data_IF_642319864534
#
_entry.id   IF_642319864534
#
_cell.length_a   1.000
_cell.length_b   1.000
_cell.length_c   1.000
_cell.angle_alpha   90.00
_cell.angle_beta   90.00
_cell.angle_gamma   90.00
#
_symmetry.space_group_name_H-M   'P 1'
#
loop_
_entity.id
_entity.type
_entity.pdbx_description
1 polymer ?
#
# COMPACT_ATOMS: atom_id res chain seq x y z
N UNK A 1 -36.04 5.28 -39.42
CA UNK A 1 -36.61 6.86 -39.10
C UNK A 1 -35.72 7.48 -38.11
N UNK A 2 -34.49 7.97 -38.44
CA UNK A 2 -34.41 8.96 -38.33
C UNK A 2 -34.00 10.18 -37.81
N UNK A 3 -33.65 10.74 -37.06
CA UNK A 3 -32.99 11.89 -36.66
C UNK A 3 -31.18 12.10 -35.41
N UNK A 4 -30.08 11.62 -36.10
CA UNK A 4 -29.58 13.33 -36.58
C UNK A 4 -29.05 13.67 -35.08
N UNK A 5 -27.74 13.74 -34.63
CA UNK A 5 -27.21 14.34 -35.29
C UNK A 5 -27.14 16.22 -34.81
N UNK A 6 -26.00 16.50 -33.67
CA UNK A 6 -25.45 17.97 -34.00
C UNK A 6 -25.13 17.50 -32.11
N UNK A 7 -23.64 18.58 -31.98
CA UNK A 7 -22.97 19.17 -32.42
C UNK A 7 -21.91 19.37 -31.27
N UNK A 8 -20.28 19.14 -31.84
CA UNK A 8 -19.36 19.67 -32.47
C UNK A 8 -19.45 21.30 -32.17
N UNK A 9 -17.99 21.33 -31.14
CA UNK A 9 -17.49 22.77 -31.22
C UNK A 9 -17.61 23.53 -30.86
N UNK A 10 -17.07 23.57 -29.32
CA UNK A 10 -16.06 25.42 -28.98
C UNK A 10 -14.67 25.27 -28.24
N UNK A 11 -13.30 25.26 -29.11
CA UNK A 11 -12.21 25.31 -29.62
C UNK A 11 -11.76 26.65 -28.85
N UNK A 12 -10.98 26.72 -28.06
CA UNK A 12 -9.80 27.64 -27.84
C UNK A 12 -9.84 29.17 -28.15
N UNK A 13 -9.34 29.52 -27.01
CA UNK A 13 -8.31 30.80 -26.99
C UNK A 13 -8.59 31.53 -25.62
N UNK A 14 -7.66 31.57 -25.10
CA UNK A 14 -6.82 32.99 -24.65
C UNK A 14 -5.33 32.64 -24.24
N UNK A 15 -4.37 32.75 -24.66
CA UNK A 15 -3.30 33.22 -25.02
C UNK A 15 -3.03 34.66 -24.67
N UNK A 16 -1.96 35.08 -23.41
CA UNK A 16 -1.37 36.07 -24.05
C UNK A 16 -1.45 37.70 -23.32
N UNK A 17 -0.28 38.00 -22.46
CA UNK A 17 0.19 39.61 -22.10
C UNK A 17 -0.23 39.84 -20.94
N UNK A 18 0.64 40.11 -19.46
CA UNK A 18 1.45 41.06 -20.41
C UNK A 18 3.02 41.24 -19.72
N UNK A 19 3.89 41.05 -19.69
CA UNK A 19 5.40 41.47 -19.26
C UNK A 19 5.62 42.98 -18.92
N UNK A 20 5.61 43.24 -17.75
CA UNK A 20 6.58 44.25 -17.33
C UNK A 20 6.98 45.12 -16.50
N UNK A 21 7.90 45.24 -15.48
CA UNK A 21 8.11 46.45 -14.95
C UNK A 21 9.30 46.15 -13.61
N UNK A 22 10.46 46.18 -14.22
CA UNK A 22 11.56 46.97 -13.32
C UNK A 22 11.45 47.07 -12.05
N UNK A 23 12.32 46.96 -10.80
CA UNK A 23 14.36 47.54 -10.84
C UNK A 23 13.93 47.69 -9.78
N UNK A 24 15.69 47.26 -9.49
CA UNK A 24 16.37 47.79 -8.71
C UNK A 24 16.27 48.00 -7.01
N UNK A 25 17.05 47.15 -5.87
CA UNK A 25 18.34 47.74 -5.63
C UNK A 25 18.58 46.67 -4.30
N UNK A 26 19.71 46.45 -4.21
CA UNK A 26 20.34 45.81 -3.16
C UNK A 26 21.14 46.94 -2.44
N UNK A 27 21.37 47.29 -0.73
CA UNK A 27 22.74 46.96 -0.77
C UNK A 27 23.40 45.60 0.10
N UNK A 28 24.26 45.44 0.04
CA UNK A 28 25.10 44.57 1.26
C UNK A 28 26.11 45.87 1.81
N UNK A 29 27.27 45.35 2.31
CA UNK A 29 26.65 45.04 4.03
C UNK A 29 27.43 45.57 5.68
N UNK A 30 27.49 45.63 6.38
CA UNK A 30 28.58 46.24 7.21
C UNK A 30 29.28 45.41 8.52
N UNK A 31 30.44 44.93 8.41
CA UNK A 31 31.11 43.86 9.53
C UNK A 31 30.98 45.57 10.75
N UNK A 32 31.00 44.90 11.99
CA UNK A 32 32.46 44.60 12.84
C UNK A 32 32.09 44.57 13.78
N UNK A 33 32.90 43.41 14.88
CA UNK A 33 33.45 43.88 15.85
C UNK A 33 32.79 43.83 17.22
N UNK A 34 33.38 42.34 17.89
CA UNK A 34 33.24 41.66 19.29
C UNK A 34 33.50 42.87 20.38
N UNK A 35 33.33 41.78 21.45
CA UNK A 35 34.10 42.12 22.58
C UNK A 35 33.59 41.14 23.94
N UNK A 36 34.56 40.05 24.25
CA UNK A 36 34.46 39.41 25.49
C UNK A 36 34.02 40.22 26.63
N UNK A 37 33.20 39.71 27.26
CA UNK A 37 33.49 39.36 28.79
C UNK A 37 32.68 38.29 30.03
N UNK A 38 33.22 37.35 30.25
CA UNK A 38 33.24 36.69 31.94
C UNK A 38 31.71 36.34 32.32
N UNK A 39 31.87 35.19 32.41
CA UNK A 39 30.81 34.75 33.34
C UNK A 39 30.86 34.59 34.72
N UNK A 40 29.92 34.91 35.60
CA UNK A 40 29.88 34.04 36.43
C UNK A 40 28.30 32.97 37.10
N UNK A 41 29.28 31.81 37.44
CA UNK A 41 28.49 30.93 38.18
C UNK A 41 27.73 30.78 39.03
N UNK A 42 26.43 30.03 39.14
CA UNK A 42 25.64 29.74 40.22
C UNK A 42 24.27 30.20 40.51
N UNK A 43 22.96 28.93 40.46
CA UNK A 43 22.80 28.60 41.44
C UNK A 43 21.46 28.05 40.64
N UNK A 44 21.26 26.24 41.14
CA UNK A 44 20.10 25.40 41.05
C UNK A 44 18.69 26.05 41.40
N UNK A 45 18.02 26.19 40.67
CA UNK A 45 16.38 25.82 40.47
C UNK A 45 16.33 24.67 39.67
N UNK A 46 15.26 23.79 40.48
CA UNK A 46 14.72 22.61 40.34
C UNK A 46 13.51 22.90 39.23
N UNK A 47 14.40 22.24 37.86
CA UNK A 47 13.05 21.90 37.32
C UNK A 47 12.15 21.26 37.96
N UNK A 48 10.56 21.62 38.01
CA UNK A 48 9.59 21.18 37.78
C UNK A 48 9.19 20.68 36.13
N UNK A 49 8.90 19.09 37.24
CA UNK A 49 8.70 18.24 36.22
C UNK A 49 6.89 18.23 35.91
N UNK A 50 7.19 19.08 34.22
CA UNK A 50 5.91 18.97 33.97
C UNK A 50 5.90 17.30 33.48
N UNK A 51 5.02 16.77 34.15
CA UNK A 51 4.38 15.73 33.91
C UNK A 51 3.54 15.77 32.54
N UNK A 52 4.14 15.22 31.55
CA UNK A 52 3.10 14.83 30.27
C UNK A 52 1.79 14.51 31.06
N UNK A 53 0.73 14.78 30.77
CA UNK A 53 -0.60 14.15 30.42
C UNK A 53 -0.57 13.22 29.83
N UNK A 54 -0.56 12.12 30.15
CA UNK A 54 -0.68 11.15 28.86
C UNK A 54 -2.26 11.11 28.87
N UNK A 55 -2.56 11.16 27.75
CA UNK A 55 -3.92 11.47 27.52
C UNK A 55 -4.60 10.02 27.73
N UNK A 56 -5.38 9.87 28.58
CA UNK A 56 -6.49 9.37 28.84
C UNK A 56 -7.54 8.68 27.70
N UNK A 57 -7.54 9.45 26.95
CA UNK A 57 -8.38 9.00 25.67
C UNK A 57 -8.29 8.01 24.80
N UNK A 58 -7.22 7.27 25.12
CA UNK A 58 -7.53 5.67 24.78
C UNK A 58 -7.88 4.69 25.47
N UNK A 59 -8.14 4.79 26.86
CA UNK A 59 -9.05 4.25 27.82
C UNK A 59 -10.02 5.09 28.23
N UNK A 60 -10.97 5.57 27.73
CA UNK A 60 -11.66 6.97 27.96
C UNK A 60 -12.77 5.89 28.05
N UNK A 61 -14.12 5.58 29.25
CA UNK A 61 -14.99 5.19 29.32
C UNK A 61 -15.89 5.32 27.64
N UNK A 62 -16.33 4.05 27.41
CA UNK A 62 -17.25 4.64 25.96
C UNK A 62 -18.27 4.69 25.96
N UNK A 63 -19.05 5.01 26.92
CA UNK A 63 -20.22 6.21 27.48
C UNK A 63 -20.32 7.72 27.69
N UNK A 64 -18.40 7.61 28.35
CA UNK A 64 -18.38 9.39 28.71
C UNK A 64 -17.74 10.27 27.47
N UNK A 65 -17.76 9.27 25.98
CA UNK A 65 -16.84 9.86 25.04
C UNK A 65 -18.32 10.02 24.09
N UNK A 66 -17.81 11.71 24.23
CA UNK A 66 -19.24 12.47 23.20
C UNK A 66 -18.63 13.38 22.28
N UNK A 67 -19.22 13.72 20.88
CA UNK A 67 -18.68 14.63 20.02
C UNK A 67 -19.05 14.51 18.22
N UNK A 68 -18.02 14.99 17.62
CA UNK A 68 -18.01 14.89 16.28
C UNK A 68 -17.14 14.91 15.14
N UNK A 69 -16.43 14.09 14.69
CA UNK A 69 -15.60 14.42 13.43
C UNK A 69 -16.09 13.97 12.16
N UNK A 70 -15.00 14.59 11.66
CA UNK A 70 -14.97 14.24 10.07
C UNK A 70 -14.09 12.95 9.42
N UNK A 71 -14.48 11.72 8.82
CA UNK A 71 -13.75 10.88 8.35
C UNK A 71 -13.92 11.29 6.55
N UNK A 72 -12.72 11.08 6.01
CA UNK A 72 -12.74 10.91 4.68
C UNK A 72 -11.96 9.58 4.22
N UNK A 73 -12.37 8.50 3.08
CA UNK A 73 -12.02 7.31 2.83
C UNK A 73 -12.26 7.11 0.91
N UNK A 74 -11.64 6.63 0.84
CA UNK A 74 -12.25 6.30 -0.66
C UNK A 74 -12.19 4.55 -0.68
N UNK A 75 -13.09 4.04 0.15
CA UNK A 75 -13.69 2.65 0.40
C UNK A 75 -14.89 2.90 1.16
N UNK A 76 -15.73 2.01 0.82
CA UNK A 76 -16.82 1.63 1.08
C UNK A 76 -16.94 0.72 2.44
N UNK A 77 -16.00 -0.51 2.45
CA UNK A 77 -16.03 -0.74 3.88
C UNK A 77 -15.76 -0.07 5.40
N UNK A 78 -14.68 1.32 5.13
CA UNK A 78 -15.30 2.11 6.63
C UNK A 78 -16.47 2.29 6.77
N UNK A 79 -17.49 2.13 5.88
CA UNK A 79 -19.12 2.36 6.93
C UNK A 79 -19.21 1.08 7.72
N UNK A 80 -18.85 0.18 7.34
CA UNK A 80 -18.47 -1.06 8.80
C UNK A 80 -17.35 -0.86 9.23
N UNK A 81 -16.38 -0.23 9.07
CA UNK A 81 -15.76 0.07 10.37
C UNK A 81 -16.63 1.54 11.44
N UNK A 82 -17.13 2.38 10.74
CA UNK A 82 -17.58 3.46 11.49
C UNK A 82 -19.01 3.05 12.29
N UNK A 83 -19.84 1.75 11.71
CA UNK A 83 -20.93 1.29 12.39
C UNK A 83 -20.64 0.58 13.82
N UNK A 84 -19.64 -0.48 13.29
CA UNK A 84 -18.80 -0.95 14.63
C UNK A 84 -18.11 -0.11 15.80
N UNK A 85 -17.53 0.69 15.23
CA UNK A 85 -16.90 1.98 16.22
C UNK A 85 -18.60 2.31 17.00
N UNK A 86 -19.37 3.39 16.70
CA UNK A 86 -20.71 3.24 16.53
C UNK A 86 -21.44 2.72 17.92
N UNK A 87 -21.64 0.94 17.75
CA UNK A 87 -21.96 0.31 18.41
C UNK A 87 -21.35 0.10 20.15
N UNK A 88 -20.02 0.89 19.81
CA UNK A 88 -18.92 0.56 21.05
C UNK A 88 -19.17 1.93 22.02
N UNK A 89 -19.44 3.18 20.72
CA UNK A 89 -19.27 4.80 20.97
C UNK A 89 -20.05 5.33 20.80
N UNK A 90 -21.12 5.05 21.14
CA UNK A 90 -23.03 5.55 21.03
C UNK A 90 -23.16 7.57 20.99
N UNK A 91 -22.50 7.60 21.87
CA UNK A 91 -22.62 9.61 21.71
C UNK A 91 -21.74 10.14 21.00
N UNK A 92 -20.64 9.52 19.98
CA UNK A 92 -19.75 9.95 19.16
C UNK A 92 -20.54 9.76 17.20
N UNK A 93 -19.95 10.64 16.64
CA UNK A 93 -20.74 10.71 15.73
C UNK A 93 -19.86 11.47 14.48
N UNK A 94 -19.51 10.58 13.68
CA UNK A 94 -19.22 10.31 12.79
C UNK A 94 -19.18 10.77 11.42
N UNK A 95 -18.94 12.17 10.46
CA UNK A 95 -19.31 12.56 9.10
C UNK A 95 -18.45 11.77 8.69
N UNK A 96 -18.86 10.52 8.15
CA UNK A 96 -18.31 9.81 6.72
C UNK A 96 -18.57 10.33 5.27
N UNK A 97 -17.29 10.51 4.69
CA UNK A 97 -17.71 10.94 3.35
C UNK A 97 -16.38 9.49 2.33
N UNK A 98 -17.60 9.06 1.52
CA UNK A 98 -16.61 8.26 0.39
C UNK A 98 -16.46 8.99 -0.99
N UNK A 99 -15.86 8.82 -1.55
CA UNK A 99 -15.24 8.92 -2.54
C UNK A 99 -14.64 8.26 -3.54
N UNK A 100 -15.01 7.99 -4.62
CA UNK A 100 -14.03 7.16 -5.65
C UNK A 100 -12.16 7.29 -6.02
N UNK A 101 -11.63 6.50 -5.96
CA UNK A 101 -10.57 6.62 -5.67
C UNK A 101 -9.55 7.29 -6.58
N UNK A 102 -10.11 7.47 -7.77
CA UNK A 102 -9.09 8.67 -8.44
C UNK A 102 -9.85 10.29 -7.83
N UNK A 103 -10.74 9.92 -7.80
CA UNK A 103 -11.24 11.29 -7.23
C UNK A 103 -11.09 11.70 -5.30
N UNK A 104 -10.98 10.52 -5.15
CA UNK A 104 -10.46 10.50 -3.38
C UNK A 104 -9.56 10.80 -3.16
N UNK A 105 -7.86 10.56 -3.84
CA UNK A 105 -6.74 11.22 -4.40
C UNK A 105 -6.61 12.41 -4.51
N UNK A 106 -7.31 13.09 -5.56
CA UNK A 106 -7.07 14.61 -6.13
C UNK A 106 -7.57 15.17 -4.67
N UNK A 107 -8.71 15.03 -4.47
CA UNK A 107 -9.54 15.90 -3.57
C UNK A 107 -8.72 15.94 -1.95
N UNK A 108 -7.92 15.14 -1.73
CA UNK A 108 -7.46 14.97 -0.37
C UNK A 108 -6.35 15.56 -0.52
N UNK A 109 -5.16 14.93 -1.38
CA UNK A 109 -4.14 15.79 -1.75
C UNK A 109 -3.99 17.88 -1.83
N UNK A 110 -5.48 18.11 -2.58
CA UNK A 110 -5.73 19.48 -2.70
C UNK A 110 -5.95 19.58 -1.33
N UNK A 111 -6.84 19.33 -0.73
CA UNK A 111 -7.28 19.67 0.94
C UNK A 111 -5.91 20.20 1.76
N UNK A 112 -4.87 18.68 1.85
CA UNK A 112 -3.97 19.02 2.86
C UNK A 112 -2.90 20.04 1.91
N UNK A 113 -2.78 19.89 0.94
CA UNK A 113 -2.10 21.03 0.36
C UNK A 113 -2.24 22.99 0.50
N UNK A 114 -3.64 22.46 0.50
CA UNK A 114 -4.20 24.27 0.90
C UNK A 114 -4.60 24.76 2.51
N UNK A 115 -4.58 23.50 3.21
CA UNK A 115 -5.04 23.77 4.48
C UNK A 115 -6.70 23.83 4.68
N UNK A 116 -7.10 24.06 3.38
CA UNK A 116 -9.10 24.47 3.47
C UNK A 116 -9.60 22.90 3.25
N UNK A 117 -10.65 22.91 4.18
CA UNK A 117 -12.13 21.81 4.46
C UNK A 117 -11.09 20.51 4.62
N UNK A 118 -9.94 20.49 5.58
CA UNK A 118 -8.99 18.82 5.81
C UNK A 118 -9.95 18.32 6.76
N UNK A 119 -10.29 17.42 6.74
CA UNK A 119 -11.15 16.29 7.24
C UNK A 119 -10.08 16.27 9.04
N UNK A 120 -10.68 15.73 9.69
CA UNK A 120 -10.00 15.77 11.24
C UNK A 120 -9.20 14.47 11.22
N UNK A 121 -10.10 13.15 10.69
CA UNK A 121 -9.52 11.78 10.14
C UNK A 121 -10.23 11.83 8.71
N UNK A 122 -8.27 10.95 8.12
CA UNK A 122 -8.40 10.47 7.03
C UNK A 122 -7.74 9.17 6.55
N UNK A 123 -8.26 9.19 5.09
CA UNK A 123 -7.16 7.27 4.53
C UNK A 123 -6.24 8.11 3.49
N UNK A 124 -5.06 7.38 3.86
CA UNK A 124 -4.26 7.56 2.44
C UNK A 124 -4.00 5.93 2.33
N UNK A 125 -4.22 5.75 0.83
CA UNK A 125 -3.59 4.51 0.25
C UNK A 125 -2.21 4.55 0.04
N UNK A 126 -1.30 3.29 -0.11
CA UNK A 126 -0.31 3.18 0.50
C UNK A 126 0.33 3.66 -1.04
N UNK A 127 -0.31 3.34 -2.23
CA UNK A 127 1.07 3.79 -3.28
C UNK A 127 1.01 5.38 -3.54
N UNK A 128 0.74 6.33 -2.54
CA UNK A 128 0.96 8.08 -2.15
C UNK A 128 1.07 8.02 -0.62
N UNK A 129 0.88 7.37 0.19
CA UNK A 129 0.73 7.37 1.86
C UNK A 129 2.02 7.78 2.00
N UNK A 130 3.28 7.46 1.57
CA UNK A 130 4.63 7.52 2.03
C UNK A 130 5.06 8.58 1.79
N UNK A 131 4.66 8.98 0.51
CA UNK A 131 4.65 10.92 -0.15
C UNK A 131 4.44 11.87 1.27
N UNK A 132 3.34 11.12 2.27
CA UNK A 132 2.55 12.39 2.96
C UNK A 132 2.65 12.15 4.72
N UNK A 133 3.45 10.75 4.70
CA UNK A 133 3.80 10.77 6.29
C UNK A 133 5.20 11.47 6.68
N UNK A 134 6.24 12.42 6.23
CA UNK A 134 6.87 12.83 6.64
C UNK A 134 6.30 14.58 6.95
N UNK A 135 5.06 14.80 6.40
CA UNK A 135 4.63 16.09 6.34
C UNK A 135 3.90 16.39 8.02
N UNK A 136 4.44 17.48 8.18
CA UNK A 136 3.81 18.28 9.36
C UNK A 136 1.97 18.51 9.39
N UNK A 137 1.54 17.85 8.50
CA UNK A 137 -0.16 17.98 8.04
C UNK A 137 -0.24 16.74 8.95
N UNK A 138 -0.19 15.81 8.71
CA UNK A 138 -0.16 14.39 9.90
C UNK A 138 0.18 15.13 11.19
N UNK A 139 -0.70 14.15 12.04
CA UNK A 139 -0.49 14.66 13.71
C UNK A 139 0.82 13.13 13.73
N UNK A 140 1.52 13.36 14.82
CA UNK A 140 2.28 12.51 15.43
C UNK A 140 1.24 11.98 16.68
N UNK A 141 0.93 10.34 16.69
CA UNK A 141 0.43 9.96 17.01
C UNK A 141 0.92 9.26 18.43
N UNK A 142 1.95 10.04 18.99
CA UNK A 142 2.68 9.44 20.54
C UNK A 142 2.18 9.77 21.51
N UNK A 143 0.82 10.78 21.30
CA UNK A 143 -0.15 11.42 22.27
C UNK A 143 -1.09 10.45 22.74
N UNK A 144 -1.28 9.20 21.76
CA UNK A 144 -2.23 8.21 22.12
C UNK A 144 -1.72 6.51 22.48
N UNK A 145 -0.42 6.67 23.30
CA UNK A 145 0.20 5.46 23.66
C UNK A 145 0.56 4.12 22.35
N UNK A 146 0.51 4.73 21.16
CA UNK A 146 0.37 4.26 19.99
C UNK A 146 1.30 2.46 19.69
N UNK A 147 3.07 2.88 21.02
CA UNK A 147 3.53 1.95 20.24
C UNK A 147 2.49 0.66 21.60
N UNK A 148 2.04 0.73 22.61
CA UNK A 148 1.29 -0.52 23.61
C UNK A 148 0.19 -1.01 22.73
N UNK A 149 -0.82 0.23 21.61
CA UNK A 149 -1.77 -0.44 21.14
C UNK A 149 -1.06 -1.54 19.97
N UNK A 150 -0.05 -1.18 19.22
CA UNK A 150 0.41 -1.88 17.93
C UNK A 150 1.68 -2.80 18.59
N UNK A 151 1.67 -3.15 19.59
CA UNK A 151 2.71 -4.00 19.65
C UNK A 151 2.65 -5.79 19.75
N UNK A 152 1.65 -5.74 19.14
CA UNK A 152 1.55 -7.41 18.64
C UNK A 152 0.90 -7.65 17.52
N UNK A 153 1.13 -5.86 16.63
CA UNK A 153 0.98 -6.33 15.01
C UNK A 153 2.24 -6.86 14.54
N UNK A 154 2.35 -7.05 13.10
CA UNK A 154 3.36 -7.09 12.62
C UNK A 154 4.48 -6.70 12.13
N UNK A 155 5.80 -6.61 12.01
CA UNK A 155 7.05 -5.75 12.10
C UNK A 155 6.61 -5.01 11.18
N UNK A 156 6.49 -5.56 9.83
CA UNK A 156 5.97 -4.34 8.23
C UNK A 156 5.11 -3.61 8.52
N UNK A 157 4.12 -4.02 9.43
CA UNK A 157 2.76 -3.28 9.70
C UNK A 157 3.05 -1.73 10.41
N UNK A 158 3.88 -2.31 11.67
CA UNK A 158 4.55 -1.00 12.33
C UNK A 158 5.69 -0.07 11.67
N UNK A 159 6.53 -0.95 10.88
CA UNK A 159 6.93 -0.26 10.21
C UNK A 159 6.58 0.71 8.92
N UNK A 160 5.25 0.16 8.25
CA UNK A 160 5.21 0.60 7.10
C UNK A 160 3.98 2.03 7.99
N UNK A 161 3.44 1.86 9.49
CA UNK A 161 2.63 3.02 9.83
C UNK A 161 3.62 4.08 10.47
N UNK A 162 5.00 4.72 10.19
CA UNK A 162 6.10 5.20 10.07
C UNK A 162 6.51 6.67 9.78
N UNK A 163 6.89 7.55 10.07
CA UNK A 163 7.27 8.67 9.10
C UNK A 163 8.85 8.12 9.29
N UNK A 164 9.84 9.06 8.30
CA UNK A 164 11.49 8.64 8.09
C UNK A 164 12.11 8.59 9.53
N UNK A 165 11.55 9.49 10.38
CA UNK A 165 11.90 9.87 11.54
C UNK A 165 11.80 8.70 13.14
N UNK A 166 10.63 7.55 12.52
CA UNK A 166 10.21 6.40 12.98
C UNK A 166 9.01 7.25 13.95
N UNK A 167 8.13 8.26 13.56
CA UNK A 167 7.06 8.39 14.67
C UNK A 167 5.74 7.62 13.71
N UNK A 168 5.12 7.40 14.72
CA UNK A 168 3.87 6.89 14.01
C UNK A 168 2.57 8.11 13.50
N UNK A 169 2.58 8.11 12.48
CA UNK A 169 1.82 8.76 11.52
C UNK A 169 0.71 8.18 10.83
N UNK A 170 0.02 7.17 11.26
CA UNK A 170 -1.09 6.67 10.58
C UNK A 170 -1.37 5.32 11.11
N UNK A 171 -2.17 4.55 10.96
CA UNK A 171 -3.05 3.74 11.95
C UNK A 171 -3.77 2.52 10.81
N UNK A 172 -3.08 1.24 10.62
CA UNK A 172 -3.67 0.40 9.78
C UNK A 172 -4.75 -1.02 10.30
N UNK A 173 -5.39 -0.91 9.62
CA UNK A 173 -6.23 -2.13 10.49
C UNK A 173 -6.21 -3.52 9.50
N UNK A 174 -5.87 -3.40 8.41
CA UNK A 174 -5.54 -4.83 7.97
C UNK A 174 -3.97 -5.05 7.27
N UNK A 175 -3.50 -6.57 6.99
CA UNK A 175 -2.32 -6.55 6.85
C UNK A 175 -1.99 -6.69 4.78
N UNK A 176 -3.06 -7.42 4.55
CA UNK A 176 -2.85 -7.05 2.65
C UNK A 176 -1.84 -7.99 2.20
N UNK A 177 -1.36 -9.08 2.55
CA UNK A 177 -0.28 -9.48 2.25
C UNK A 177 -1.40 -10.29 0.70
N UNK A 178 0.35 -10.62 -0.22
CA UNK A 178 -0.17 -11.38 -1.85
C UNK A 178 0.52 -12.32 -1.43
N UNK A 179 -0.63 -13.18 -2.13
CA UNK A 179 -0.67 -14.63 -2.69
C UNK A 179 -0.67 -14.89 -3.97
N UNK A 180 -0.21 -15.95 -4.85
CA UNK A 180 -0.72 -16.81 -5.83
C UNK A 180 -2.28 -17.53 -5.51
N UNK A 181 -2.47 -16.75 -6.34
CA UNK A 181 -4.10 -17.28 -6.40
C UNK A 181 -4.33 -18.60 -7.27
N UNK A 182 -5.26 -19.59 -7.38
CA UNK A 182 -5.18 -20.31 -8.89
C UNK A 182 -6.58 -21.34 -8.49
N UNK A 183 -7.17 -21.61 -9.76
CA UNK A 183 -7.96 -22.35 -9.69
C UNK A 183 -7.98 -23.86 -9.37
N UNK A 184 -8.27 -24.63 -7.94
CA UNK A 184 -8.22 -26.09 -7.96
C UNK A 184 -8.03 -26.68 -8.89
N UNK A 185 -9.38 -26.53 -9.59
CA UNK A 185 -9.62 -27.49 -10.89
C UNK A 185 -8.38 -27.61 -12.06
N UNK A 186 -8.21 -26.51 -12.17
CA UNK A 186 -7.48 -26.27 -13.53
C UNK A 186 -5.76 -26.59 -12.71
N UNK A 187 -5.62 -26.04 -11.49
CA UNK A 187 -4.36 -26.95 -11.53
C UNK A 187 -3.56 -28.02 -11.15
N UNK A 188 -4.95 -29.24 -10.66
CA UNK A 188 -4.96 -30.59 -10.57
C UNK A 188 -5.17 -31.06 -11.95
N UNK A 189 -5.56 -30.39 -12.80
CA UNK A 189 -5.60 -31.43 -14.38
C UNK A 189 -4.27 -30.87 -15.29
N UNK A 190 -3.64 -29.78 -14.75
CA UNK A 190 -2.58 -29.24 -15.87
C UNK A 190 -1.21 -29.52 -14.93
N UNK A 191 -1.24 -29.37 -13.34
CA UNK A 191 -0.32 -29.35 -12.88
C UNK A 191 0.30 -31.08 -11.53
N UNK A 192 -0.88 -31.33 -11.74
CA UNK A 192 -1.00 -32.75 -10.64
C UNK A 192 -1.57 -32.76 -9.54
N UNK A 193 -1.29 -31.31 -9.25
CA UNK A 193 -2.08 -31.15 -7.77
C UNK A 193 -3.18 -30.27 -7.41
N UNK A 194 -3.82 -29.70 -6.36
CA UNK A 194 -4.51 -28.81 -5.80
C UNK A 194 -4.24 -28.29 -4.29
N UNK A 195 -3.43 -29.06 -4.12
CA UNK A 195 -2.90 -28.84 -2.66
C UNK A 195 -1.99 -27.39 -2.43
N UNK A 196 -2.31 -26.43 -1.21
CA UNK A 196 -1.39 -25.42 -1.70
C UNK A 196 0.35 -25.21 -1.11
N UNK A 197 0.33 -26.84 -0.28
CA UNK A 197 1.48 -26.40 0.36
C UNK A 197 2.48 -27.52 -1.10
N UNK A 198 1.84 -28.11 -1.44
CA UNK A 198 2.41 -28.60 -2.85
C UNK A 198 2.99 -27.85 -4.12
N UNK A 199 1.87 -26.80 -4.22
CA UNK A 199 1.95 -25.51 -5.49
C UNK A 199 3.14 -24.67 -4.73
N UNK A 200 2.61 -24.42 -3.21
CA UNK A 200 3.81 -23.08 -3.22
C UNK A 200 5.29 -24.23 -3.57
N UNK A 201 5.69 -25.32 -3.02
CA UNK A 201 7.30 -26.30 -3.18
C UNK A 201 7.34 -26.53 -4.27
N UNK A 202 6.22 -26.20 -5.42
CA UNK A 202 6.55 -26.09 -7.12
C UNK A 202 6.99 -24.93 -7.49
N UNK A 203 6.59 -23.46 -6.78
CA UNK A 203 6.52 -22.75 -7.64
C UNK A 203 7.35 -21.79 -6.80
N UNK A 204 9.39 -22.19 -6.61
CA UNK A 204 10.10 -21.54 -5.61
C UNK A 204 10.96 -20.50 -6.60
N UNK A 205 11.03 -20.41 -8.10
CA UNK A 205 11.81 -19.26 -9.01
C UNK A 205 11.14 -19.08 -9.89
N UNK A 206 11.53 -17.91 -10.27
CA UNK A 206 11.39 -17.30 -11.28
C UNK A 206 11.51 -18.48 -12.46
N UNK A 207 12.58 -18.92 -12.68
CA UNK A 207 13.31 -19.72 -13.82
C UNK A 207 11.90 -21.51 -13.52
N UNK A 208 12.12 -21.70 -12.22
CA UNK A 208 11.21 -23.14 -12.22
C UNK A 208 9.71 -23.20 -12.59
N UNK A 209 8.80 -21.42 -12.30
CA UNK A 209 7.65 -20.91 -12.54
C UNK A 209 7.79 -20.90 -14.39
N UNK A 210 8.55 -20.77 -14.86
CA UNK A 210 8.56 -20.38 -16.52
C UNK A 210 9.10 -22.10 -17.00
N UNK A 211 9.57 -22.19 -16.41
CA UNK A 211 9.90 -23.99 -17.26
C UNK A 211 8.62 -24.90 -16.77
N UNK A 212 8.05 -24.39 -15.67
CA UNK A 212 6.19 -24.93 -15.19
C UNK A 212 5.53 -24.31 -16.43
N UNK A 213 5.46 -23.34 -16.49
CA UNK A 213 4.47 -22.63 -17.38
C UNK A 213 4.66 -23.34 -19.05
N UNK A 214 6.12 -23.28 -19.41
CA UNK A 214 6.26 -23.97 -20.86
C UNK A 214 5.61 -25.68 -21.16
N UNK A 215 5.77 -26.15 -19.70
CA UNK A 215 4.92 -27.99 -19.60
C UNK A 215 3.89 -28.11 -19.90
N UNK A 216 3.04 -26.65 -19.14
CA UNK A 216 1.66 -26.36 -19.16
C UNK A 216 0.81 -26.07 -20.33
N UNK A 217 1.86 -25.35 -21.25
CA UNK A 217 1.58 -25.08 -22.52
C UNK A 217 1.63 -26.19 -23.82
N UNK A 218 2.86 -26.39 -23.42
CA UNK A 218 2.76 -27.86 -24.10
C UNK A 218 1.61 -28.92 -24.32
N UNK A 219 1.44 -29.23 -22.72
CA UNK A 219 0.18 -30.34 -22.75
C UNK A 219 -1.26 -29.81 -22.89
N UNK A 220 -1.34 -28.57 -22.91
CA UNK A 220 -2.81 -27.95 -23.06
C UNK A 220 -2.64 -27.33 -24.65
N UNK A 221 -1.63 -27.58 -25.65
CA UNK A 221 -1.78 -27.58 -26.89
C UNK A 221 -1.80 -26.12 -26.90
N UNK A 222 -1.16 -25.39 -26.11
CA UNK A 222 -1.58 -23.73 -26.16
C UNK A 222 -2.43 -23.34 -25.63
N UNK A 223 -3.32 -23.86 -25.16
CA UNK A 223 -4.45 -23.25 -24.58
C UNK A 223 -4.40 -22.74 -23.06
N UNK A 224 -3.63 -22.85 -22.34
CA UNK A 224 -3.36 -22.97 -21.17
C UNK A 224 -1.91 -22.08 -20.98
N UNK A 225 -2.19 -21.05 -20.46
CA UNK A 225 -0.44 -20.38 -19.42
C UNK A 225 -0.70 -20.49 -18.39
N UNK A 226 0.80 -20.53 -17.50
CA UNK A 226 0.81 -20.36 -16.04
C UNK A 226 0.60 -18.62 -15.68
N UNK A 227 1.07 -17.72 -15.78
CA UNK A 227 1.20 -16.48 -15.69
C UNK A 227 0.71 -15.54 -16.36
N UNK A 228 -0.47 -14.51 -16.52
CA UNK A 228 -0.99 -13.54 -16.95
C UNK A 228 -0.25 -12.76 -17.29
N UNK A 229 1.07 -11.95 -17.19
CA UNK A 229 1.81 -11.13 -17.62
C UNK A 229 3.24 -10.50 -16.44
N UNK A 230 4.37 -9.98 -17.25
CA UNK A 230 5.51 -9.87 -16.63
C UNK A 230 5.43 -8.62 -15.80
N UNK A 231 4.47 -7.88 -15.49
CA UNK A 231 4.03 -6.78 -14.48
C UNK A 231 4.44 -7.24 -13.10
N UNK A 232 3.43 -8.07 -13.15
CA UNK A 232 3.19 -8.97 -11.89
C UNK A 232 4.23 -9.81 -10.88
N UNK A 233 5.60 -10.11 -12.02
CA UNK A 233 6.49 -10.31 -11.24
C UNK A 233 7.39 -9.36 -10.48
N UNK A 234 7.24 -8.22 -10.64
CA UNK A 234 7.72 -7.00 -9.49
C UNK A 234 6.55 -7.22 -8.21
N UNK A 235 5.72 -7.64 -8.22
CA UNK A 235 4.68 -7.63 -7.09
C UNK A 235 5.29 -8.59 -6.29
N UNK A 236 5.40 -9.47 -7.10
CA UNK A 236 6.32 -10.87 -5.66
C UNK A 236 7.30 -10.19 -4.94
N UNK A 237 8.72 -9.64 -5.49
CA UNK A 237 9.95 -9.69 -5.77
C UNK A 237 9.94 -8.32 -4.56
N UNK A 238 9.48 -6.97 -4.81
CA UNK A 238 10.07 -6.05 -4.60
C UNK A 238 10.42 -5.57 -3.35
N UNK A 239 9.30 -6.15 -2.39
CA UNK A 239 9.70 -6.20 -1.07
C UNK A 239 10.84 -6.93 -0.55
N UNK A 240 11.41 -7.94 -1.21
CA UNK A 240 12.68 -8.90 -1.17
C UNK A 240 13.99 -8.19 -1.36
N UNK A 241 13.79 -6.64 -2.03
CA UNK A 241 15.02 -7.01 -2.75
C UNK A 241 15.43 -5.15 -1.68
N UNK A 242 16.28 -4.90 -1.99
CA UNK A 242 17.01 -3.61 -1.06
C UNK A 242 16.36 -2.83 -2.03
N UNK A 243 15.50 -1.45 -1.21
CA UNK A 243 15.12 -0.19 -2.01
C UNK A 243 15.78 0.07 -2.93
N UNK A 244 15.24 0.88 -3.95
CA UNK A 244 15.73 1.40 -5.23
C UNK A 244 16.23 2.73 -4.95
N UNK A 245 15.85 3.34 -3.91
CA UNK A 245 16.61 4.59 -2.81
C UNK A 245 16.89 4.53 -1.58
N UNK A 246 18.09 4.58 -1.30
CA UNK A 246 18.33 4.96 -0.08
C UNK A 246 19.12 5.88 0.29
N UNK A 247 18.72 7.06 1.21
CA UNK A 247 19.16 8.63 1.83
C UNK A 247 19.48 9.21 1.03
N UNK A 248 18.24 9.04 0.03
CA UNK A 248 18.55 10.26 -1.40
C UNK A 248 19.26 9.75 -2.69
N UNK A 249 19.97 8.37 -2.51
CA UNK A 249 20.44 7.80 -3.81
C UNK A 249 20.36 6.66 -3.83
N UNK A 250 20.16 6.71 -5.75
CA UNK A 250 19.48 5.58 -6.27
C UNK A 250 20.56 4.69 -6.45
N UNK A 251 20.11 3.55 -5.98
CA UNK A 251 21.10 1.82 -5.73
C UNK A 251 20.34 1.22 -6.68
N UNK A 252 21.01 0.22 -7.75
CA UNK A 252 20.33 -0.50 -8.63
C UNK A 252 20.75 -1.81 -8.41
N UNK A 253 20.80 -2.59 -7.28
CA UNK A 253 21.60 -3.53 -7.48
C UNK A 253 21.10 -4.93 -8.54
N UNK A 254 21.75 -5.72 -8.41
CA UNK A 254 21.88 -6.90 -8.80
C UNK A 254 20.77 -8.10 -8.76
N UNK A 255 19.49 -8.09 -7.76
CA UNK A 255 18.50 -8.33 -7.76
C UNK A 255 17.41 -7.30 -8.59
N UNK A 256 17.47 -6.16 -8.60
CA UNK A 256 17.09 -5.71 -10.06
C UNK A 256 17.13 -5.42 -11.06
N UNK A 257 18.44 -5.69 -11.72
CA UNK A 257 18.71 -6.20 -12.97
C UNK A 257 18.65 -7.85 -13.07
N UNK A 258 18.81 -8.66 -12.17
CA UNK A 258 18.05 -10.09 -12.56
C UNK A 258 16.41 -10.11 -12.44
N UNK A 259 15.99 -9.45 -11.68
CA UNK A 259 14.43 -9.17 -12.56
C UNK A 259 13.84 -8.63 -13.58
N UNK A 260 14.59 -7.54 -14.27
CA UNK A 260 14.66 -7.33 -15.58
C UNK A 260 14.86 -8.36 -16.56
N UNK A 261 15.95 -9.65 -16.26
CA UNK A 261 16.05 -10.62 -17.07
C UNK A 261 14.87 -11.59 -16.67
N UNK A 262 14.79 -11.75 -15.96
CA UNK A 262 13.56 -12.86 -15.26
C UNK A 262 12.54 -12.16 -16.38
N UNK A 263 11.95 -11.13 -16.52
CA UNK A 263 10.95 -10.74 -16.96
C UNK A 263 10.92 -10.79 -18.00
N UNK A 264 12.27 -10.34 -18.84
CA UNK A 264 12.44 -11.15 -20.22
C UNK A 264 12.20 -12.22 -20.60
N UNK A 265 12.46 -12.83 -20.02
CA UNK A 265 12.94 -14.61 -20.01
C UNK A 265 10.86 -14.98 -20.07
N UNK A 266 10.52 -14.28 -19.22
CA UNK A 266 9.07 -15.22 -19.08
C UNK A 266 8.12 -14.21 -20.39
N UNK A 267 8.45 -13.43 -20.79
CA UNK A 267 8.27 -12.38 -21.76
C UNK A 267 8.23 -13.14 -23.38
N UNK A 268 9.33 -13.89 -22.98
CA UNK A 268 9.73 -14.02 -24.49
C UNK A 268 9.20 -15.93 -24.44
N UNK A 269 8.85 -16.12 -22.89
CA UNK A 269 8.11 -17.75 -22.82
C UNK A 269 6.75 -18.22 -23.29
N UNK A 270 6.64 -19.49 -23.35
CA UNK A 270 4.85 -19.79 -23.50
C UNK A 270 3.83 -20.03 -22.42
N UNK A 271 4.96 -19.58 -20.85
CA UNK A 271 4.29 -19.45 -19.74
C UNK A 271 3.52 -18.24 -19.58
N UNK A 272 3.14 -17.37 -19.99
CA UNK A 272 3.13 -15.60 -19.87
C UNK A 272 2.23 -15.36 -21.37
N UNK A 273 0.66 -15.21 -20.79
CA UNK A 273 -0.35 -14.74 -20.81
C UNK A 273 -0.41 -13.32 -21.74
N UNK A 274 0.54 -12.53 -21.45
CA UNK A 274 0.68 -11.18 -21.91
C UNK A 274 -0.72 -10.50 -21.42
N UNK A 275 -1.68 -10.70 -20.79
CA UNK A 275 -2.75 -10.04 -20.37
C UNK A 275 -2.58 -9.31 -19.37
N UNK A 276 -3.21 -7.90 -19.91
CA UNK A 276 -2.96 -6.59 -18.80
C UNK A 276 -4.00 -6.97 -17.27
N UNK A 277 -2.73 -6.76 -16.05
CA UNK A 277 -3.91 -6.98 -14.91
C UNK A 277 -5.17 -5.87 -14.59
N UNK A 278 -6.36 -6.35 -14.37
CA UNK A 278 -7.37 -6.20 -13.96
C UNK A 278 -8.02 -5.72 -15.22
N UNK A 279 -7.96 -6.42 -16.69
CA UNK A 279 -8.62 -6.06 -17.69
C UNK A 279 -9.31 -6.82 -18.10
N UNK A 280 -10.71 -7.11 -19.01
CA UNK A 280 -11.73 -7.77 -19.06
C UNK A 280 -11.23 -9.39 -19.24
N UNK A 281 -10.31 -8.98 -20.35
CA UNK A 281 -9.40 -10.08 -20.95
C UNK A 281 -9.13 -11.13 -19.67
N UNK A 282 -8.34 -10.25 -19.09
CA UNK A 282 -7.42 -11.30 -17.88
C UNK A 282 -8.09 -12.08 -17.06
N UNK A 283 -9.71 -11.17 -16.64
CA UNK A 283 -10.56 -11.35 -15.83
C UNK A 283 -11.39 -12.52 -16.34
N UNK A 284 -11.90 -12.84 -17.79
CA UNK A 284 -12.09 -14.22 -18.28
C UNK A 284 -12.03 -15.34 -18.57
N UNK A 285 -10.19 -14.86 -19.19
CA UNK A 285 -8.93 -15.81 -18.66
C UNK A 285 -8.37 -16.82 -17.65
N UNK A 286 -8.72 -16.17 -16.34
CA UNK A 286 -8.74 -16.82 -15.29
C UNK A 286 -9.81 -17.58 -15.11
N UNK A 287 -11.00 -17.02 -15.17
CA UNK A 287 -12.50 -17.30 -15.48
C UNK A 287 -13.05 -18.64 -15.97
N UNK A 288 -12.26 -18.81 -17.05
CA UNK A 288 -12.09 -19.92 -18.02
C UNK A 288 -10.99 -21.26 -17.80
N UNK A 289 -10.00 -20.79 -16.39
CA UNK A 289 -8.92 -21.67 -16.46
C UNK A 289 -7.75 -21.55 -17.42
N UNK A 290 -7.80 -20.32 -18.52
CA UNK A 290 -6.76 -20.33 -19.46
C UNK A 290 -5.46 -19.59 -18.36
N UNK A 291 -5.46 -18.87 -17.63
CA UNK A 291 -4.19 -18.60 -16.83
C UNK A 291 -4.78 -19.09 -15.60
N UNK A 292 -3.13 -20.20 -15.21
CA UNK A 292 -3.75 -20.63 -14.05
C UNK A 292 -3.11 -20.39 -12.47
N UNK A 293 -2.19 -19.14 -12.62
CA UNK A 293 -1.99 -17.98 -11.41
C UNK A 293 -2.59 -16.61 -11.02
N UNK A 294 -3.00 -16.00 -10.51
CA UNK A 294 -2.82 -14.76 -10.57
C UNK A 294 -2.03 -14.02 -9.27
N UNK A 295 -1.48 -12.65 -9.03
CA UNK A 295 -0.72 -12.11 -7.91
C UNK A 295 -1.54 -11.11 -7.67
N UNK A 296 -2.33 -11.77 -6.07
CA UNK A 296 -3.48 -10.81 -5.49
C UNK A 296 -3.23 -10.51 -4.14
N UNK A 297 -3.75 -9.27 -3.70
CA UNK A 297 -3.50 -9.25 -2.07
C UNK A 297 -4.77 -9.85 -1.61
N UNK A 298 -4.98 -9.85 0.38
CA UNK A 298 -5.85 -10.81 0.40
C UNK A 298 -7.25 -10.11 0.20
N UNK A 299 -7.13 -8.82 0.14
CA UNK A 299 -8.69 -8.13 0.04
C UNK A 299 -9.26 -8.39 -1.10
N UNK A 300 -8.71 -8.70 -2.32
CA UNK A 300 -9.38 -8.72 -3.82
C UNK A 300 -10.28 -10.09 -3.88
N UNK A 301 -11.40 -9.49 -3.58
CA UNK A 301 -12.79 -11.00 -3.42
C UNK A 301 -13.76 -9.92 -4.45
N UNK A 302 -13.31 -8.83 -5.01
CA UNK A 302 -14.29 -8.35 -5.82
C UNK A 302 -14.27 -8.33 -7.52
N UNK A 303 -13.47 -8.80 -7.77
CA UNK A 303 -13.62 -9.60 -9.36
C UNK A 303 -13.63 -10.95 -9.51
N UNK A 304 -14.88 -10.89 -10.53
CA UNK A 304 -15.82 -12.31 -10.65
C UNK A 304 -15.77 -13.22 -9.23
N UNK A 305 -15.14 -13.21 -8.56
CA UNK A 305 -15.31 -13.98 -7.21
C UNK A 305 -16.60 -15.08 -7.10
N UNK A 306 -17.79 -14.76 -7.39
CA UNK A 306 -18.69 -15.70 -7.34
C UNK A 306 -18.85 -17.05 -8.04
N UNK A 307 -18.36 -16.41 -9.26
CA UNK A 307 -17.90 -18.24 -10.11
C UNK A 307 -17.49 -18.71 -9.93
N UNK A 308 -15.67 -18.47 -9.09
CA UNK A 308 -15.29 -19.35 -8.71
C UNK A 308 -15.35 -20.27 -7.28
N UNK A 309 -16.14 -19.34 -6.40
CA UNK A 309 -16.66 -19.85 -5.02
C UNK A 309 -15.99 -21.11 -5.02
N UNK A 310 -15.15 -22.18 -3.57
CA UNK A 310 -14.94 -23.31 -3.70
C UNK A 310 -13.97 -24.09 -4.21
N UNK A 311 -13.42 -23.14 -5.39
CA UNK A 311 -12.36 -23.69 -6.54
C UNK A 311 -11.40 -22.88 -6.46
N UNK A 312 -10.89 -21.51 -5.56
CA UNK A 312 -9.77 -21.19 -5.40
C UNK A 312 -8.71 -21.72 -4.36
N UNK A 313 -7.69 -21.67 -4.66
CA UNK A 313 -6.90 -21.84 -3.91
C UNK A 313 -5.69 -20.51 -3.79
N UNK A 314 -4.81 -20.33 -2.44
CA UNK A 314 -3.89 -19.45 -2.48
C UNK A 314 -2.48 -20.40 -1.97
N UNK A 315 -1.78 -20.09 -2.56
CA UNK A 315 -0.46 -20.63 -2.15
C UNK A 315 0.45 -19.56 -1.97
N UNK A 316 1.89 -19.89 -1.02
CA UNK A 316 2.45 -18.93 -0.66
C UNK A 316 3.62 -19.06 -1.23
N UNK A 317 3.65 -17.61 -1.63
CA UNK A 317 4.72 -17.29 -2.96
C UNK A 317 6.32 -17.25 -1.98
N UNK A 318 6.66 -17.72 -3.35
CA UNK A 318 8.41 -18.00 -2.78
C UNK A 318 9.59 -16.67 -2.30
N UNK A 319 9.14 -15.34 -2.80
CA UNK A 319 9.04 -13.95 -2.04
C UNK A 319 7.41 -13.33 -1.34
N UNK A 320 7.53 -12.81 -0.16
CA UNK A 320 6.48 -12.43 0.91
C UNK A 320 6.30 -10.82 -0.12
N UNK A 321 5.41 -10.36 -0.22
CA UNK A 321 4.76 -8.83 -0.43
C UNK A 321 3.54 -8.65 0.31
N UNK A 322 2.75 -7.11 0.07
CA UNK A 322 1.88 -6.84 0.52
C UNK A 322 1.69 -6.00 -0.65
N UNK A 323 0.13 -5.10 -0.58
CA UNK A 323 -0.21 -4.06 -1.51
C UNK A 323 -1.72 -4.10 -1.19
N UNK A 324 -1.53 -2.21 -1.34
CA UNK A 324 -2.80 -1.47 -1.03
C UNK A 324 -3.49 -2.15 0.59
N UNK A 325 -2.38 -1.53 1.84
CA UNK A 325 -2.23 -1.16 2.80
C UNK A 325 -3.22 0.13 2.87
N UNK A 326 -4.43 -0.05 3.70
CA UNK A 326 -4.69 1.60 4.22
C UNK A 326 -3.88 2.30 5.51
N UNK A 327 -3.81 3.32 5.42
CA UNK A 327 -3.22 4.05 6.72
C UNK A 327 -3.96 5.18 7.04
N UNK A 328 -5.05 5.13 8.15
CA UNK A 328 -5.89 6.19 8.34
C UNK A 328 -4.68 6.85 9.69
N UNK A 329 -4.96 8.27 9.06
CA UNK A 329 -4.31 9.29 9.53
C UNK A 329 -5.06 10.45 10.18
N UNK A 330 -4.77 11.11 11.26
CA UNK A 330 -5.19 12.45 12.04
C UNK A 330 -4.64 13.72 11.54
N UNK A 331 -5.50 14.66 10.87
CA UNK A 331 -4.88 15.76 10.56
C UNK A 331 -4.76 16.54 11.48
N UNK A 332 -2.87 17.33 11.71
CA UNK A 332 -2.43 17.56 12.77
C UNK A 332 -2.94 19.06 13.26
N UNK A 333 -3.83 19.99 12.56
CA UNK A 333 -4.45 20.75 12.97
C UNK A 333 -5.66 20.60 13.78
N UNK A 334 -6.14 19.11 13.32
CA UNK A 334 -7.48 18.96 13.99
C UNK A 334 -7.40 19.67 15.52
N UNK A 335 -8.92 19.89 15.84
CA UNK A 335 -9.14 20.23 17.46
C UNK A 335 -10.13 18.76 18.08
N UNK A 336 -10.24 17.87 16.99
CA UNK A 336 -11.07 16.63 17.53
C UNK A 336 -9.78 15.49 17.54
N UNK A 337 -8.81 15.70 18.49
CA UNK A 337 -7.35 14.57 18.11
C UNK A 337 -8.18 13.51 19.50
N UNK A 338 -8.74 13.63 20.14
CA UNK A 338 -8.82 12.67 21.46
C UNK A 338 -10.41 12.01 20.51
N UNK A 339 -11.29 12.52 20.19
CA UNK A 339 -11.99 11.59 19.29
C UNK A 339 -11.28 10.67 18.45
N UNK A 340 -10.32 10.88 17.32
CA UNK A 340 -9.58 10.60 16.64
C UNK A 340 -8.80 9.46 17.52
N UNK A 341 -8.49 9.67 18.74
CA UNK A 341 -7.63 8.74 19.39
C UNK A 341 -8.35 7.47 19.35
N UNK A 342 -9.44 7.82 20.05
CA UNK A 342 -10.35 6.69 20.47
C UNK A 342 -10.94 5.72 19.20
N UNK A 343 -10.90 6.09 18.31
CA UNK A 343 -11.52 5.70 16.89
C UNK A 343 -10.12 5.04 16.87
N UNK A 344 -8.81 5.40 16.33
CA UNK A 344 -7.47 4.58 15.88
C UNK A 344 -7.38 3.94 17.04
N UNK A 345 -7.60 4.01 18.25
CA UNK A 345 -7.43 2.76 19.51
C UNK A 345 -8.79 1.67 19.30
N UNK A 346 -9.59 2.36 18.60
CA UNK A 346 -10.75 1.14 18.05
C UNK A 346 -10.30 0.00 16.66
N UNK A 347 -9.98 0.62 16.15
CA UNK A 347 -9.03 -0.23 14.44
C UNK A 347 -7.83 -1.05 15.07
N UNK A 348 -7.43 -0.37 16.00
CA UNK A 348 -5.74 -1.35 17.03
C UNK A 348 -6.58 -2.81 17.75
N UNK A 349 -7.47 -2.44 18.11
CA UNK A 349 -8.09 -3.16 18.92
C UNK A 349 -8.34 -4.61 18.37
N UNK A 350 -7.97 -5.80 19.38
CA UNK A 350 -8.18 -6.96 18.85
C UNK A 350 -9.62 -7.40 18.71
N UNK A 351 -10.22 -6.86 19.09
CA UNK A 351 -12.33 -6.81 19.32
C UNK A 351 -12.47 -6.15 17.83
N UNK A 352 -12.12 -5.28 17.32
CA UNK A 352 -12.11 -4.94 15.83
C UNK A 352 -11.61 -5.93 14.86
N UNK A 353 -9.93 -6.34 15.13
CA UNK A 353 -9.40 -7.48 14.03
C UNK A 353 -9.96 -8.63 14.32
N UNK A 354 -10.52 -8.82 14.75
CA UNK A 354 -11.66 -10.25 15.02
C UNK A 354 -12.46 -10.05 14.15
N UNK A 355 -13.29 -8.78 14.66
CA UNK A 355 -14.65 -8.79 13.40
C UNK A 355 -14.28 -8.55 12.19
N UNK A 356 -13.38 -7.44 11.66
CA UNK A 356 -12.96 -7.48 10.45
C UNK A 356 -12.95 -8.79 9.75
N UNK A 357 -11.84 -9.49 10.65
CA UNK A 357 -11.50 -10.45 9.48
C UNK A 357 -12.86 -11.62 9.24
N UNK A 358 -13.51 -11.84 10.49
CA UNK A 358 -14.49 -12.72 10.70
C UNK A 358 -16.21 -12.68 9.79
N UNK A 359 -16.17 -11.05 9.72
CA UNK A 359 -17.45 -10.46 8.69
C UNK A 359 -16.99 -9.88 7.14
N UNK A 360 -15.40 -9.53 7.01
CA UNK A 360 -15.03 -9.14 5.93
C UNK A 360 -13.99 -9.68 5.22
N UNK A 361 -13.50 -10.75 6.12
CA UNK A 361 -12.03 -11.95 5.53
C UNK A 361 -11.26 -10.86 5.62
N UNK A 362 -10.97 -9.32 5.72
CA UNK A 362 -9.59 -8.92 5.67
C UNK A 362 -8.39 -9.35 6.98
N UNK A 363 -7.83 -9.99 6.86
CA UNK A 363 -6.26 -10.29 7.69
C UNK A 363 -5.62 -9.29 8.46
N UNK A 364 -5.86 -9.33 9.60
CA UNK A 364 -5.80 -8.74 10.50
C UNK A 364 -4.08 -8.22 10.34
N UNK A 365 -3.54 -6.73 11.27
CA UNK A 365 -2.70 -6.27 11.37
C UNK A 365 -1.75 -7.09 12.52
N UNK A 366 -2.97 -7.33 13.24
CA UNK A 366 -2.05 -7.85 14.52
C UNK A 366 -1.80 -9.50 14.23
N UNK A 367 -0.64 -9.64 14.27
CA UNK A 367 -0.37 -10.77 14.49
C UNK A 367 -0.99 -11.78 15.33
N UNK A 368 -0.98 -11.46 16.70
CA UNK A 368 -1.79 -12.02 17.92
C UNK A 368 -3.20 -12.55 17.72
N UNK A 369 -3.82 -11.36 16.82
CA UNK A 369 -5.57 -12.01 16.21
C UNK A 369 -4.89 -12.81 15.30
N UNK A 370 -4.33 -13.03 14.54
CA UNK A 370 -3.91 -13.94 13.35
C UNK A 370 -3.34 -15.38 14.28
N UNK A 371 -2.96 -15.39 14.62
CA UNK A 371 -2.32 -16.62 15.64
C UNK A 371 -3.12 -17.17 16.09
N UNK A 372 -4.50 -16.61 17.65
CA UNK A 372 -5.25 -16.90 17.94
C UNK A 372 -6.64 -17.04 16.71
N UNK A 373 -6.37 -17.08 16.17
CA UNK A 373 -7.87 -17.19 14.97
C UNK A 373 -7.53 -18.21 14.28
N UNK A 374 -5.78 -18.51 13.91
CA UNK A 374 -5.73 -19.48 12.96
C UNK A 374 -5.84 -21.48 12.90
N UNK A 375 -6.34 -21.39 14.34
CA UNK A 375 -6.99 -22.87 14.92
C UNK A 375 -8.20 -22.61 14.18
N UNK A 376 -8.49 -23.88 13.44
CA UNK A 376 -9.73 -24.08 12.78
C UNK A 376 -10.60 -22.80 11.87
N UNK A 377 -9.48 -22.22 11.26
CA UNK A 377 -10.16 -20.71 10.46
C UNK A 377 -10.22 -21.41 8.56
N UNK A 378 -10.97 -21.50 8.38
CA UNK A 378 -11.23 -22.30 7.16
C UNK A 378 -12.70 -21.67 6.46
N UNK A 379 -12.45 -21.54 5.06
CA UNK A 379 -13.17 -20.88 3.88
C UNK A 379 -13.84 -21.96 3.11
N UNK A 380 -15.05 -22.49 3.25
CA UNK A 380 -15.82 -23.21 1.98
C UNK A 380 -15.64 -22.22 0.86
N UNK A 381 -15.40 -21.10 0.91
CA UNK A 381 -14.96 -20.34 -0.64
C UNK A 381 -13.83 -20.60 -1.40
N UNK A 382 -12.60 -21.19 0.19
CA UNK A 382 -11.63 -21.34 -0.45
C UNK A 382 -11.28 -22.54 -0.51
N UNK A 383 -12.63 -23.64 -0.96
CA UNK A 383 -12.10 -25.27 -1.10
C UNK A 383 -12.26 -26.10 0.55
N UNK A 384 -12.40 -24.78 1.37
CA UNK A 384 -11.97 -25.53 2.84
C UNK A 384 -10.41 -25.03 3.28
N UNK A 385 -9.98 -24.56 2.75
CA UNK A 385 -8.65 -23.70 3.00
C UNK A 385 -8.45 -22.59 4.19
N UNK A 386 -7.37 -23.14 4.84
CA UNK A 386 -7.09 -22.34 6.13
C UNK A 386 -6.52 -21.39 5.66
N UNK A 387 -7.05 -19.98 5.29
CA UNK A 387 -6.71 -19.15 4.74
C UNK A 387 -6.02 -17.98 5.48
N UNK A 388 -6.31 -18.15 6.80
CA UNK A 388 -5.19 -16.94 7.92
C UNK A 388 -4.27 -18.11 8.32
N UNK A 389 -3.80 -18.77 8.23
CA UNK A 389 -2.83 -20.04 8.07
C UNK A 389 -2.02 -19.57 6.94
N UNK A 390 -2.40 -19.51 5.89
CA UNK A 390 -1.90 -19.37 4.13
C UNK A 390 -1.06 -17.94 5.20
N UNK A 391 -2.19 -17.07 4.78
CA UNK A 391 -2.04 -15.35 4.74
C UNK A 391 -0.88 -14.66 6.06
N UNK A 392 -1.23 -15.68 7.06
CA UNK A 392 0.12 -15.43 8.47
C UNK A 392 1.43 -16.23 8.17
N UNK A 393 1.28 -16.92 7.53
CA UNK A 393 3.04 -17.57 6.92
C UNK A 393 3.93 -16.91 5.81
N UNK A 394 2.56 -15.77 5.00
CA UNK A 394 2.74 -14.52 4.04
C UNK A 394 3.03 -13.58 4.90
N UNK A 395 2.79 -12.89 5.83
CA UNK A 395 2.93 -12.02 6.44
C UNK A 395 4.17 -11.98 7.60
N UNK A 396 4.59 -13.63 7.76
CA UNK A 396 5.66 -13.49 9.21
C UNK A 396 7.27 -13.47 8.21
N UNK A 397 7.32 -14.07 6.94
CA UNK A 397 7.95 -13.60 5.62
C UNK A 397 8.07 -12.55 4.91
N UNK A 398 7.77 -11.27 5.43
CA UNK A 398 7.50 -10.23 4.49
C UNK A 398 8.32 -9.19 6.02
N UNK A 399 9.39 -8.17 5.01
CA UNK A 399 10.88 -8.23 5.77
C UNK A 399 10.16 -6.73 5.99
N UNK A 400 10.24 -6.52 7.47
CA UNK A 400 9.87 -5.03 7.96
C UNK A 400 10.54 -4.04 7.58
N UNK A 401 10.89 -3.51 6.15
CA UNK A 401 11.10 -2.54 5.84
C UNK A 401 10.49 -1.25 6.29
N UNK A 402 11.00 0.08 6.83
CA UNK A 402 10.21 1.08 6.78
C UNK A 402 10.50 2.23 5.52
N UNK A 403 9.29 1.98 4.84
CA UNK A 403 9.22 2.53 3.95
C UNK A 403 9.06 3.97 3.92
N UNK A 404 9.37 4.72 2.77
CA UNK A 404 9.61 6.31 2.35
C UNK A 404 8.89 6.55 1.23
N UNK A 405 8.97 8.27 1.07
CA UNK A 405 8.51 8.55 0.23
C UNK A 405 9.00 8.45 -1.30
N UNK A 406 9.93 7.69 -1.48
CA UNK A 406 10.65 6.86 -2.52
C UNK A 406 10.40 5.57 -3.08
N UNK A 407 9.58 4.64 -1.62
CA UNK A 407 9.79 2.96 -1.96
C UNK A 407 8.65 2.92 -2.78
N UNK A 408 7.58 3.52 -3.07
CA UNK A 408 6.12 2.73 -3.77
C UNK A 408 6.64 3.31 -5.39
N UNK A 409 6.96 4.49 -5.50
CA UNK A 409 7.38 5.53 -6.61
C UNK A 409 7.72 4.87 -7.70
N UNK A 410 9.11 4.51 -6.85
CA UNK A 410 10.27 3.71 -7.39
C UNK A 410 10.05 2.31 -8.11
N UNK A 411 9.44 1.94 -7.36
CA UNK A 411 8.97 -0.01 -7.55
C UNK A 411 8.14 0.45 -8.91
N UNK A 412 6.70 1.20 -8.80
CA UNK A 412 5.98 1.35 -9.72
C UNK A 412 6.93 1.94 -10.94
N UNK A 413 7.50 2.68 -10.93
CA UNK A 413 8.79 3.64 -12.12
C UNK A 413 9.58 2.48 -12.54
N UNK A 414 10.18 1.63 -11.99
CA UNK A 414 11.10 0.10 -12.38
C UNK A 414 9.95 -0.58 -13.39
N UNK A 415 9.07 -0.94 -12.44
CA UNK A 415 7.67 -1.48 -13.25
C UNK A 415 7.78 -1.55 -14.69
N UNK A 416 7.05 0.26 -14.77
CA UNK A 416 6.66 0.38 -15.51
C UNK A 416 7.81 0.53 -16.82
N UNK A 417 9.25 0.69 -16.33
CA UNK A 417 10.38 0.79 -17.40
C UNK A 417 10.62 -0.32 -17.66
N UNK A 418 10.87 -1.78 -16.85
CA UNK A 418 10.82 -2.72 -17.35
C UNK A 418 9.94 -3.34 -18.32
N UNK A 419 8.75 -2.98 -18.12
CA UNK A 419 8.00 -3.51 -18.61
C UNK A 419 7.78 -3.52 -20.07
N UNK A 420 7.69 -2.00 -20.75
CA UNK A 420 7.66 -0.99 -21.39
C UNK A 420 8.91 -1.80 -22.43
N UNK A 421 10.02 -1.11 -21.88
CA UNK A 421 11.18 -1.81 -22.30
C UNK A 421 11.59 -2.99 -22.74
N UNK A 422 10.96 -4.08 -22.24
CA UNK A 422 11.02 -5.26 -22.65
C UNK A 422 10.25 -5.08 -24.10
N UNK A 423 9.01 -5.52 -23.65
CA UNK A 423 8.04 -4.80 -25.08
C UNK A 423 8.45 -4.54 -25.86
N UNK A 424 9.36 -3.54 -26.41
CA UNK A 424 10.07 -2.36 -27.23
C UNK A 424 11.40 -3.30 -27.50
N UNK A 425 11.53 -4.24 -26.94
CA UNK A 425 13.03 -5.11 -26.96
C UNK A 425 14.09 -4.21 -26.96
N UNK A 426 13.81 -3.72 -25.73
CA UNK A 426 15.12 -2.45 -25.23
C UNK A 426 15.91 -3.90 -24.20
N UNK A 427 17.46 -2.92 -24.47
CA UNK A 427 18.11 -3.96 -23.73
C UNK A 427 18.12 -3.40 -21.98
N UNK A 428 19.02 -4.09 -20.59
CA UNK A 428 18.56 -3.95 -19.85
C UNK A 428 19.47 -2.33 -19.59
N UNK A 429 20.32 -1.43 -19.78
CA UNK A 429 20.82 -0.71 -20.10
C UNK A 429 19.92 0.56 -20.71
N UNK A 430 19.33 0.48 -21.82
CA UNK A 430 18.58 1.21 -22.16
C UNK A 430 17.19 1.49 -21.29
N UNK A 431 16.89 0.32 -20.51
CA UNK A 431 15.78 0.09 -19.34
C UNK A 431 16.64 1.21 -18.19
N UNK A 432 16.98 0.78 -17.74
CA UNK A 432 17.33 1.19 -16.61
C UNK A 432 17.79 2.76 -16.45
N UNK A 433 18.03 3.92 -17.65
CA UNK A 433 18.44 4.69 -18.22
C UNK A 433 17.31 5.54 -18.59
N UNK A 434 15.91 5.24 -18.94
CA UNK A 434 14.83 5.28 -19.07
C UNK A 434 14.14 5.27 -17.89
N UNK A 435 14.06 4.43 -16.81
CA UNK A 435 13.75 4.43 -15.46
C UNK A 435 14.82 5.43 -14.90
N UNK A 436 16.30 5.92 -14.79
CA UNK A 436 16.59 6.76 -14.01
C UNK A 436 16.17 8.18 -14.89
N UNK A 437 15.87 8.39 -15.47
CA UNK A 437 15.59 9.69 -16.35
C UNK A 437 14.07 9.79 -15.92
N UNK A 438 13.21 9.18 -15.96
CA UNK A 438 11.92 9.48 -15.30
C UNK A 438 11.97 9.96 -13.71
N UNK A 439 13.01 9.02 -13.32
CA UNK A 439 12.98 8.76 -11.89
C UNK A 439 13.57 10.84 -11.44
N UNK A 440 14.68 11.26 -11.97
CA UNK A 440 15.33 12.55 -12.05
C UNK A 440 14.36 13.05 -12.64
N UNK A 441 12.85 13.35 -13.28
CA UNK A 441 11.91 14.09 -13.58
C UNK A 441 11.03 14.56 -12.43
N UNK A 442 10.90 13.37 -11.75
CA UNK A 442 9.90 13.53 -10.68
C UNK A 442 10.51 13.81 -9.15
N UNK A 443 12.11 13.10 -9.15
CA UNK A 443 12.89 13.75 -7.45
C UNK A 443 14.30 14.23 -8.43
N UNK A 444 14.44 15.41 -8.71
CA UNK A 444 15.82 15.78 -8.52
C UNK A 444 16.34 15.80 -7.77
N UNK A 445 16.57 15.57 -6.82
CA UNK A 445 16.87 15.69 -5.59
C UNK A 445 18.05 14.62 -5.40
N UNK A 446 17.20 13.52 -6.28
CA UNK A 446 18.04 11.91 -5.62
C UNK A 446 19.15 11.73 -6.42
N UNK A 447 19.97 11.22 -6.40
CA UNK A 447 21.46 11.23 -6.24
C UNK A 447 21.85 10.22 -7.26
N UNK A 448 21.88 10.16 -9.00
CA UNK A 448 21.82 9.25 -10.00
C UNK A 448 23.34 8.57 -10.53
N UNK A 449 24.13 7.93 -9.27
CA UNK A 449 25.52 7.63 -9.48
C UNK A 449 25.89 7.29 -10.92
#
# INVERSE_FOLDING_TARGET
MKKKLLSVLLSAAMLAAVLAGCGSSAPAPAESTGNDASVPAAESSQAAETGSEETEAAQADPASLEGEFTYWTYTDSANNLVNAFNEKYPNVKIDLQVFGGDEYKTKILTALQSGDNVPDVFDLEENYMYEFLDSDLIADLSYMNIEELTKDFYDFQVAGMKDSTGKFKAMSFQSSPVGFWYLRDACEEWLGTSDPAEISAMLTDWPTIIAKGEEVYEKSNGTVQLWPNIAEMVKVDAFSFDPLVRDSKLEITDDWIGMIDNMRTMYNSKANAELGSWSSEWAAAWNDGKILFRVMPSWDFFTDWDTNKGNVGIAVPFNASYEGVTGTCVYNESDKKDLAAAFLAYIASDDFQKLNLEKYNQVPASKKVCDEMAEGFTSEDFGGQNLLATYSEICDKIVGITPDKFTRVTQNKFQEAATNGIKEGKDNDAIIDEFKKKLHDMYPEVIMD
#
